data_IF_222453204144
#
_entry.id   IF_222453204144
#
_cell.length_a   1.000
_cell.length_b   1.000
_cell.length_c   1.000
_cell.angle_alpha   90.00
_cell.angle_beta   90.00
_cell.angle_gamma   90.00
#
_symmetry.space_group_name_H-M   'P 1'
#
loop_
_entity.id
_entity.type
_entity.pdbx_description
1 polymer ?
#
# COMPACT_ATOMS: atom_id res chain seq x y z
N UNK A 1 -9.84 -3.26 -23.67
CA UNK A 1 -9.17 -2.39 -24.77
C UNK A 1 -9.21 -0.63 -23.86
N UNK A 2 -11.13 -0.33 -23.27
CA UNK A 2 -11.25 0.74 -22.56
C UNK A 2 -10.54 0.84 -21.58
N UNK A 3 -10.50 0.36 -20.08
CA UNK A 3 -9.39 -0.11 -19.36
C UNK A 3 -7.90 0.56 -19.36
N UNK A 4 -7.33 -0.47 -20.45
CA UNK A 4 -5.95 0.05 -21.18
C UNK A 4 -5.93 1.45 -21.68
N UNK A 5 -6.82 1.92 -22.06
CA UNK A 5 -6.61 4.05 -22.41
C UNK A 5 -6.89 3.86 -21.35
N UNK A 6 -7.42 4.08 -20.72
CA UNK A 6 -7.70 4.95 -19.40
C UNK A 6 -6.73 4.61 -18.17
N UNK A 7 -6.00 3.91 -18.38
CA UNK A 7 -4.74 3.52 -17.72
C UNK A 7 -3.96 4.36 -17.96
N UNK A 8 -3.23 4.39 -19.75
CA UNK A 8 -2.53 4.48 -20.26
C UNK A 8 -2.90 6.46 -19.87
N UNK A 9 -3.74 6.95 -19.87
CA UNK A 9 -4.23 8.40 -20.19
C UNK A 9 -3.90 8.67 -18.77
N UNK A 10 -4.31 8.35 -17.51
CA UNK A 10 -3.94 8.42 -16.23
C UNK A 10 -2.25 8.72 -15.98
N UNK A 11 -1.53 7.36 -16.83
CA UNK A 11 -0.44 7.20 -16.32
C UNK A 11 0.65 8.30 -16.65
N UNK A 12 0.08 8.68 -18.31
CA UNK A 12 0.84 10.02 -19.05
C UNK A 12 0.40 11.19 -18.58
N UNK A 13 -0.55 11.41 -17.55
CA UNK A 13 -1.03 12.89 -16.96
C UNK A 13 -0.03 13.31 -15.66
N UNK A 14 -0.12 11.87 -14.86
CA UNK A 14 0.35 11.96 -13.44
C UNK A 14 1.75 12.27 -13.64
N UNK A 15 2.83 11.66 -15.04
CA UNK A 15 3.96 12.35 -14.81
C UNK A 15 4.84 13.89 -15.41
N UNK A 16 3.30 14.66 -15.67
CA UNK A 16 3.70 16.17 -16.01
C UNK A 16 3.23 16.67 -14.93
N UNK A 17 4.47 17.69 -14.60
CA UNK A 17 4.34 18.44 -13.09
C UNK A 17 2.98 19.20 -13.20
N UNK A 18 2.13 18.98 -12.56
CA UNK A 18 0.89 19.19 -12.46
C UNK A 18 0.22 20.36 -11.58
N UNK A 19 0.14 21.47 -12.13
CA UNK A 19 -0.43 22.97 -11.22
C UNK A 19 -0.72 22.31 -9.29
N UNK A 20 -0.14 23.10 -8.60
CA UNK A 20 -0.44 23.24 -7.11
C UNK A 20 -1.72 23.40 -6.41
N UNK A 21 -2.25 24.04 -7.47
CA UNK A 21 -3.83 24.27 -7.26
C UNK A 21 -4.96 23.54 -7.72
N UNK A 22 -4.70 22.39 -8.44
CA UNK A 22 -5.80 21.46 -8.79
C UNK A 22 -6.20 20.64 -7.56
N UNK A 23 -5.57 21.09 -6.42
CA UNK A 23 -6.40 20.17 -5.16
C UNK A 23 -6.91 21.32 -4.55
N UNK A 24 -6.71 22.71 -4.39
CA UNK A 24 -7.84 23.47 -3.91
C UNK A 24 -9.03 23.80 -4.65
N UNK A 25 -9.27 23.52 -5.91
CA UNK A 25 -10.43 24.10 -6.46
C UNK A 25 -11.62 23.73 -6.11
N UNK A 26 -11.83 22.62 -4.69
CA UNK A 26 -12.40 22.00 -4.09
C UNK A 26 -12.98 22.53 -2.52
N UNK A 27 -12.34 23.40 -2.49
CA UNK A 27 -13.25 24.27 -1.45
C UNK A 27 -14.63 25.22 -2.36
N UNK A 28 -15.24 25.40 -1.83
CA UNK A 28 -16.70 26.14 -2.57
C UNK A 28 -16.11 27.56 -1.93
N UNK A 29 -16.17 28.29 -2.60
CA UNK A 29 -16.13 29.97 -1.99
C UNK A 29 -17.55 30.60 -1.83
N UNK A 30 -17.85 30.63 -0.57
CA UNK A 30 -19.23 30.88 0.37
C UNK A 30 -19.55 32.08 -0.22
N UNK A 31 -18.51 32.77 -0.98
CA UNK A 31 -19.01 34.49 -1.38
C UNK A 31 -19.23 34.51 -2.93
N UNK A 32 -18.67 33.39 -3.94
CA UNK A 32 -19.41 33.35 -5.11
C UNK A 32 -20.11 32.58 -5.93
N UNK A 33 -21.72 33.65 -6.27
CA UNK A 33 -22.66 32.31 -6.93
C UNK A 33 -22.09 31.91 -7.70
N UNK A 34 -22.44 30.68 -7.50
CA UNK A 34 -22.39 28.70 -8.42
C UNK A 34 -22.15 29.34 -9.94
N UNK A 35 -21.18 29.72 -10.27
CA UNK A 35 -20.79 29.59 -11.64
C UNK A 35 -21.17 27.82 -12.42
N UNK A 36 -22.23 27.93 -12.78
CA UNK A 36 -22.27 26.79 -13.86
C UNK A 36 -21.12 27.18 -14.81
N UNK A 37 -20.14 26.34 -14.84
CA UNK A 37 -19.64 26.23 -15.52
C UNK A 37 -19.75 25.11 -16.44
N UNK A 38 -19.56 25.01 -18.41
CA UNK A 38 -20.42 23.99 -19.10
C UNK A 38 -19.11 22.63 -18.92
N UNK A 39 -19.74 21.36 -18.74
CA UNK A 39 -19.09 20.32 -18.65
C UNK A 39 -17.68 19.96 -19.41
N UNK A 40 -17.24 20.76 -20.00
CA UNK A 40 -16.12 20.24 -20.92
C UNK A 40 -15.03 21.39 -20.92
N UNK A 41 -14.34 22.59 -20.01
CA UNK A 41 -13.52 22.92 -19.93
C UNK A 41 -13.09 22.73 -18.68
N UNK A 42 -13.72 22.59 -17.43
CA UNK A 42 -12.85 22.55 -16.29
C UNK A 42 -12.20 21.00 -15.67
N UNK A 43 -13.06 20.20 -16.82
CA UNK A 43 -12.52 18.19 -16.47
C UNK A 43 -11.28 18.03 -17.27
N UNK A 44 -10.89 18.61 -18.21
CA UNK A 44 -9.95 18.41 -19.13
C UNK A 44 -8.50 18.28 -18.27
N UNK A 45 -8.36 18.96 -17.39
CA UNK A 45 -7.36 18.40 -16.56
C UNK A 45 -7.42 18.28 -15.27
N UNK A 46 -8.57 17.48 -14.68
CA UNK A 46 -8.74 17.56 -13.46
C UNK A 46 -8.58 15.41 -13.58
N UNK A 47 -7.80 14.89 -13.13
CA UNK A 47 -7.66 13.48 -13.65
C UNK A 47 -8.09 13.56 -11.31
N UNK A 48 -8.91 13.31 -11.30
CA UNK A 48 -9.71 13.17 -10.02
C UNK A 48 -8.71 12.46 -8.80
N UNK A 49 -7.77 12.95 -8.28
CA UNK A 49 -7.37 12.20 -6.67
C UNK A 49 -7.42 10.86 -6.78
N UNK A 50 -8.84 10.63 -6.38
CA UNK A 50 -9.28 9.18 -6.40
C UNK A 50 -9.17 8.39 -7.90
N UNK A 51 -8.99 9.23 -8.92
CA UNK A 51 -8.95 8.03 -9.74
C UNK A 51 -7.15 7.69 -10.56
N UNK A 52 -6.52 8.28 -9.78
CA UNK A 52 -5.11 7.92 -9.42
C UNK A 52 -4.84 7.10 -8.23
N UNK A 53 -5.65 7.06 -7.21
CA UNK A 53 -5.15 6.08 -6.10
C UNK A 53 -6.01 4.21 -6.74
N UNK A 54 -7.17 4.69 -7.06
CA UNK A 54 -7.31 3.59 -7.98
C UNK A 54 -6.00 2.62 -8.86
N UNK A 55 -5.86 3.90 -9.59
CA UNK A 55 -4.29 3.78 -10.60
C UNK A 55 -3.39 2.84 -9.31
N UNK A 56 -2.96 3.42 -8.50
CA UNK A 56 -2.02 3.39 -7.64
C UNK A 56 -2.33 1.67 -7.03
N UNK A 57 -3.63 1.44 -6.59
CA UNK A 57 -3.63 0.07 -6.43
C UNK A 57 -3.66 -0.98 -7.13
N UNK A 58 -3.83 -1.07 -8.64
CA UNK A 58 -4.18 -1.58 -9.73
C UNK A 58 -2.50 -1.79 -10.00
N UNK A 59 -1.57 -0.64 -9.97
CA UNK A 59 -0.13 -0.93 -10.20
C UNK A 59 0.14 -1.62 -9.33
N UNK A 60 -0.25 -1.55 -7.78
CA UNK A 60 0.49 -2.63 -6.55
C UNK A 60 -0.11 -3.97 -7.10
N UNK A 61 -1.35 -4.34 -7.41
CA UNK A 61 -1.56 -5.79 -7.97
C UNK A 61 -0.87 -6.43 -9.07
N UNK A 62 -0.76 -5.33 -9.81
CA UNK A 62 -0.57 -5.73 -11.61
C UNK A 62 1.54 -6.24 -11.21
N UNK A 63 2.26 -5.35 -10.10
CA UNK A 63 3.24 -5.69 -9.50
C UNK A 63 3.55 -7.02 -9.14
N UNK A 64 2.30 -7.50 -8.27
CA UNK A 64 2.33 -8.52 -7.40
C UNK A 64 2.15 -9.80 -8.57
N UNK A 65 1.06 -9.36 -9.72
CA UNK A 65 0.50 -10.55 -10.30
C UNK A 65 1.81 -10.69 -11.43
N UNK A 66 2.62 -9.81 -11.78
CA UNK A 66 3.80 -9.69 -12.67
C UNK A 66 4.74 -9.80 -12.41
N UNK A 67 5.52 -10.00 -11.19
CA UNK A 67 6.83 -9.85 -10.73
C UNK A 67 7.53 -8.55 -10.93
N UNK A 68 6.56 -7.47 -11.44
CA UNK A 68 7.60 -6.45 -12.05
C UNK A 68 7.50 -5.27 -11.18
N UNK A 69 8.77 -5.46 -10.46
CA UNK A 69 8.66 -4.19 -9.06
C UNK A 69 8.78 -2.49 -9.99
N UNK A 70 8.95 -2.36 -10.78
CA UNK A 70 8.25 -1.14 -11.85
C UNK A 70 7.12 -0.37 -11.27
N UNK A 71 6.44 -1.40 -11.54
CA UNK A 71 5.10 -1.04 -11.31
C UNK A 71 4.35 -0.54 -9.88
N UNK A 72 5.03 -1.10 -8.58
CA UNK A 72 5.09 -0.55 -7.37
C UNK A 72 5.60 0.65 -7.23
N UNK A 73 7.16 0.88 -7.56
CA UNK A 73 7.76 2.32 -8.06
C UNK A 73 6.72 3.57 -8.32
N UNK A 74 6.15 3.21 -9.75
CA UNK A 74 5.05 3.85 -10.02
C UNK A 74 3.72 4.42 -9.49
N UNK A 75 3.11 3.21 -8.80
CA UNK A 75 2.13 2.86 -7.47
C UNK A 75 2.69 4.34 -6.49
N UNK A 76 4.05 3.58 -5.85
CA UNK A 76 4.22 4.69 -5.01
C UNK A 76 4.56 6.28 -5.03
N UNK A 77 5.00 6.41 -6.14
CA UNK A 77 5.31 7.95 -6.58
C UNK A 77 3.95 8.44 -7.13
N UNK A 78 3.25 7.85 -7.76
CA UNK A 78 1.62 8.74 -7.29
C UNK A 78 1.01 9.32 -6.09
N UNK A 79 0.97 8.11 -4.68
CA UNK A 79 0.93 8.16 -3.38
C UNK A 79 1.68 9.24 -3.08
N UNK A 80 3.39 9.04 -3.17
CA UNK A 80 3.85 10.91 -2.99
C UNK A 80 3.13 12.04 -3.27
N UNK A 81 3.30 12.30 -4.34
CA UNK A 81 2.35 13.34 -5.38
C UNK A 81 1.07 13.35 -4.61
N UNK A 82 0.04 12.63 -4.45
CA UNK A 82 -0.95 12.92 -4.00
C UNK A 82 -0.77 13.34 -1.96
N UNK A 83 0.18 13.10 -1.34
CA UNK A 83 0.64 13.40 -0.14
C UNK A 83 0.90 14.70 -0.13
N UNK A 84 1.82 14.93 -1.11
CA UNK A 84 2.58 16.20 -1.34
C UNK A 84 1.84 17.37 -1.43
N UNK A 85 0.65 17.04 -2.11
CA UNK A 85 -0.49 18.03 -2.62
C UNK A 85 -1.32 18.03 -1.44
N UNK A 86 -1.80 16.96 -0.38
CA UNK A 86 -2.49 17.19 0.73
C UNK A 86 -1.80 18.00 2.15
N UNK A 87 -0.78 17.89 1.83
CA UNK A 87 0.13 18.66 3.45
C UNK A 87 -0.28 19.87 3.38
N UNK A 88 0.50 20.61 2.06
CA UNK A 88 -0.27 22.73 2.04
C UNK A 88 -1.45 22.69 2.42
N UNK A 89 -2.04 21.59 2.32
CA UNK A 89 -3.67 22.27 2.50
C UNK A 89 -4.32 21.77 4.04
N UNK A 90 -3.70 21.03 4.93
CA UNK A 90 -3.63 21.32 6.32
C UNK A 90 -4.76 19.65 6.57
N UNK A 91 -4.39 18.74 5.19
CA UNK A 91 -5.22 17.65 4.76
C UNK A 91 -4.14 16.61 4.65
N UNK A 92 -3.08 16.44 5.29
CA UNK A 92 -1.76 15.91 5.17
C UNK A 92 -1.87 14.88 6.39
N UNK A 93 -2.49 13.42 6.90
CA UNK A 93 -2.42 12.37 7.43
C UNK A 93 -1.22 12.84 8.71
N UNK A 94 -1.66 13.17 10.11
CA UNK A 94 -0.47 12.79 11.01
C UNK A 94 -0.48 11.46 11.65
N UNK A 95 0.98 10.83 11.34
CA UNK A 95 0.15 9.54 12.76
C UNK A 95 0.38 10.35 14.57
N UNK A 96 -0.98 9.94 15.02
CA UNK A 96 -1.37 10.39 16.01
C UNK A 96 -0.33 10.02 17.01
N UNK A 97 0.76 10.62 17.46
CA UNK A 97 1.67 11.02 18.32
C UNK A 97 0.93 11.65 19.48
N UNK A 98 0.23 11.01 20.58
CA UNK A 98 -0.57 11.75 21.89
C UNK A 98 0.28 12.54 21.97
N UNK A 99 0.00 14.10 21.32
CA UNK A 99 0.54 15.72 21.65
C UNK A 99 -1.16 16.48 21.35
N UNK A 100 -1.28 16.52 22.69
CA UNK A 100 -2.43 17.60 23.48
C UNK A 100 -1.93 19.41 22.41
N UNK A 101 -2.15 18.90 21.19
CA UNK A 101 -2.19 20.20 20.55
C UNK A 101 -4.13 20.49 20.03
N UNK A 102 -4.38 21.85 20.21
CA UNK A 102 -5.81 22.38 20.15
C UNK A 102 -6.00 21.68 18.46
N UNK A 103 -6.78 21.25 18.28
CA UNK A 103 -7.39 20.91 16.59
C UNK A 103 -7.74 22.18 16.44
N UNK A 104 -7.18 23.01 15.83
CA UNK A 104 -8.46 23.47 14.67
C UNK A 104 -8.86 22.91 13.44
N UNK A 105 -9.95 22.73 13.63
CA UNK A 105 -10.46 21.73 12.33
C UNK A 105 -11.01 23.32 11.85
N UNK A 106 -10.32 23.63 10.64
CA UNK A 106 -10.58 24.50 9.44
C UNK A 106 -11.20 23.26 8.70
N UNK A 107 -12.16 23.65 7.96
CA UNK A 107 -13.36 22.97 6.79
C UNK A 107 -13.69 21.96 6.48
N UNK A 108 -15.01 21.80 6.87
CA UNK A 108 -15.82 21.15 6.24
C UNK A 108 -15.58 21.03 4.64
N UNK A 109 -14.83 20.05 4.39
CA UNK A 109 -14.77 19.99 2.72
C UNK A 109 -15.25 18.67 2.71
N UNK A 110 -16.31 18.56 1.99
CA UNK A 110 -17.05 17.15 1.43
C UNK A 110 -16.10 16.31 0.53
N UNK A 111 -15.94 15.37 0.53
CA UNK A 111 -15.32 14.31 -0.53
C UNK A 111 -13.54 14.23 0.42
N UNK A 112 -13.42 15.00 1.25
CA UNK A 112 -11.89 14.54 1.79
C UNK A 112 -11.80 13.03 2.69
N UNK A 113 -13.12 13.19 3.30
CA UNK A 113 -12.35 11.77 4.08
C UNK A 113 -13.01 9.86 3.26
N UNK A 114 -13.81 10.40 1.93
CA UNK A 114 -13.36 9.36 0.77
C UNK A 114 -11.52 9.58 -0.20
N UNK A 115 -11.41 10.49 -0.25
CA UNK A 115 -9.98 10.80 -0.44
C UNK A 115 -8.98 9.91 0.74
N UNK A 116 -9.08 10.33 1.96
CA UNK A 116 -8.45 9.35 3.23
C UNK A 116 -8.78 7.85 3.24
N UNK A 117 -9.89 7.77 3.05
CA UNK A 117 -10.52 6.49 3.20
C UNK A 117 -9.21 5.53 2.15
N UNK A 118 -9.78 5.97 0.84
CA UNK A 118 -9.00 5.03 -0.37
C UNK A 118 -7.24 5.43 -0.02
N UNK A 119 -6.89 6.60 0.14
CA UNK A 119 -5.17 6.25 0.66
C UNK A 119 -4.78 5.30 1.83
N UNK A 120 -5.56 5.37 2.96
CA UNK A 120 -5.68 4.67 3.59
C UNK A 120 -5.66 2.86 3.42
N UNK A 121 -6.56 2.68 2.36
CA UNK A 121 -7.25 1.94 1.63
C UNK A 121 -5.85 1.41 0.74
N UNK A 122 -5.37 2.51 0.14
CA UNK A 122 -4.36 1.90 -0.82
C UNK A 122 -2.37 1.85 0.00
N UNK A 123 -2.39 2.50 1.05
CA UNK A 123 -1.17 2.16 1.96
C UNK A 123 -0.93 0.25 2.54
N UNK A 124 -2.95 0.28 2.99
CA UNK A 124 -2.95 -0.94 3.51
C UNK A 124 -2.84 -2.76 2.02
N UNK A 125 -3.37 -1.79 1.17
CA UNK A 125 -2.78 -2.59 0.06
C UNK A 125 -1.37 -2.81 0.03
N UNK A 126 -0.86 -2.02 -0.28
CA UNK A 126 0.70 -2.09 -0.29
C UNK A 126 1.00 -2.70 0.92
N UNK A 127 1.07 -2.46 2.04
CA UNK A 127 1.27 -3.47 3.49
C UNK A 127 0.70 -4.91 3.02
N UNK A 128 0.17 -5.32 2.58
CA UNK A 128 -0.42 -6.60 1.91
C UNK A 128 -0.78 -7.43 3.28
N UNK A 129 -1.37 -7.01 4.34
CA UNK A 129 -1.98 -8.00 5.80
C UNK A 129 -3.13 -8.27 5.38
N UNK A 130 -4.31 -9.42 5.77
CA UNK A 130 -5.38 -9.23 5.38
C UNK A 130 -5.88 -10.86 6.54
N UNK A 131 -6.34 -10.69 6.95
CA UNK A 131 -7.61 -11.86 8.12
C UNK A 131 -8.70 -12.48 7.30
N UNK A 132 -8.71 -13.55 6.76
CA UNK A 132 -10.01 -14.53 6.66
C UNK A 132 -10.99 -15.06 7.71
N UNK A 133 -11.57 -14.74 8.60
CA UNK A 133 -12.16 -14.56 10.13
C UNK A 133 -13.10 -16.43 9.74
N UNK A 134 -13.63 -16.71 8.63
CA UNK A 134 -14.08 -17.96 8.46
C UNK A 134 -13.12 -19.45 7.75
N UNK A 135 -12.23 -18.77 7.12
CA UNK A 135 -10.90 -19.89 6.88
C UNK A 135 -9.85 -19.69 7.95
N UNK A 136 -10.16 -18.76 9.14
CA UNK A 136 -9.09 -18.68 10.05
C UNK A 136 -7.12 -18.37 9.45
N UNK A 137 -7.17 -17.77 8.68
CA UNK A 137 -6.25 -17.55 7.79
C UNK A 137 -6.20 -15.90 7.17
N UNK A 138 -4.45 -15.91 7.97
CA UNK A 138 -3.90 -15.00 7.74
C UNK A 138 -3.47 -14.82 5.61
N UNK A 139 -3.29 -13.90 5.36
CA UNK A 139 -3.06 -13.63 3.84
C UNK A 139 -1.97 -12.75 4.07
N UNK A 140 -0.39 -13.05 3.97
CA UNK A 140 0.60 -11.73 4.31
C UNK A 140 1.42 -11.66 2.40
N UNK A 141 1.26 -10.30 1.98
CA UNK A 141 1.52 -10.56 0.61
C UNK A 141 2.51 -9.04 0.24
N UNK A 142 3.23 -8.44 0.86
CA UNK A 142 3.48 -7.11 0.77
C UNK A 142 4.33 -6.68 -0.41
N UNK A 143 4.28 -5.55 -0.91
CA UNK A 143 4.49 -5.21 -2.15
C UNK A 143 5.75 -3.96 -1.71
N UNK A 144 7.25 -4.53 -2.02
CA UNK A 144 8.09 -3.52 -1.27
C UNK A 144 8.76 -3.13 -2.35
N UNK A 145 8.37 -1.65 -2.54
CA UNK A 145 9.67 -1.04 -4.06
C UNK A 145 10.99 -0.81 -3.15
N UNK A 146 11.60 -1.00 -4.39
CA UNK A 146 12.63 -0.61 -4.63
C UNK A 146 13.63 -0.11 -3.78
N UNK A 147 12.50 1.48 -3.76
CA UNK A 147 13.54 2.34 -3.14
C UNK A 147 13.27 2.60 -1.68
N UNK A 148 12.56 1.24 -1.23
CA UNK A 148 12.58 1.46 0.33
C UNK A 148 13.30 0.12 1.33
N UNK A 149 13.54 0.02 1.83
CA UNK A 149 14.41 -0.80 2.63
C UNK A 149 13.93 -1.88 3.61
N UNK A 150 12.67 -1.08 3.76
CA UNK A 150 12.04 -2.09 4.50
C UNK A 150 10.12 -1.64 4.38
N UNK A 151 9.17 -2.35 4.87
CA UNK A 151 7.85 -2.37 4.90
C UNK A 151 7.29 -3.75 6.03
N UNK A 152 6.52 -2.51 6.92
CA UNK A 152 5.72 -3.65 7.91
C UNK A 152 4.71 -2.91 8.00
N UNK A 153 4.23 -3.94 8.80
CA UNK A 153 2.40 -3.17 9.70
C UNK A 153 2.24 -4.13 10.73
N UNK A 154 1.93 -3.07 11.79
CA UNK A 154 1.01 -3.57 12.69
C UNK A 154 -0.54 -3.85 12.91
N UNK A 155 -1.25 -4.79 13.25
CA UNK A 155 -2.96 -4.58 13.58
C UNK A 155 -3.52 -5.77 13.86
N UNK A 156 -4.12 -5.18 14.96
CA UNK A 156 -5.43 -6.08 15.58
C UNK A 156 -6.74 -6.50 14.76
N UNK A 157 -6.26 -7.74 14.23
CA UNK A 157 -7.95 -8.23 14.11
C UNK A 157 -8.47 -9.23 15.10
N UNK A 158 -10.00 -9.92 14.47
CA UNK A 158 -10.40 -10.58 15.19
C UNK A 158 -9.73 -11.74 16.10
N UNK A 159 -8.56 -12.31 15.66
CA UNK A 159 -7.85 -13.74 15.87
C UNK A 159 -6.86 -12.85 16.92
N UNK A 160 -6.43 -11.74 17.24
CA UNK A 160 -5.32 -10.96 17.96
C UNK A 160 -4.51 -10.31 17.13
N UNK A 161 -3.61 -9.81 18.03
CA UNK A 161 -2.65 -9.15 17.53
C UNK A 161 -1.16 -9.64 16.20
N UNK A 162 -1.53 -8.89 15.30
CA UNK A 162 -0.14 -9.61 14.56
C UNK A 162 0.88 -8.19 14.09
N UNK A 163 1.67 -8.47 14.05
CA UNK A 163 2.84 -7.68 13.01
C UNK A 163 3.73 -7.98 12.31
N UNK A 164 4.09 -7.63 11.28
CA UNK A 164 5.25 -7.83 10.26
C UNK A 164 6.14 -7.13 10.10
N UNK A 165 7.57 -7.14 9.91
CA UNK A 165 8.30 -6.43 9.11
C UNK A 165 9.40 -6.99 7.91
N UNK A 166 9.00 -6.64 6.93
CA UNK A 166 9.83 -7.41 5.91
C UNK A 166 10.93 -6.32 5.24
N UNK A 167 12.31 -6.72 5.72
CA UNK A 167 13.37 -6.03 5.64
C UNK A 167 14.18 -6.60 3.63
N UNK A 168 14.63 -5.62 2.76
CA UNK A 168 15.78 -5.77 1.91
C UNK A 168 16.46 -4.49 1.94
N UNK A 169 18.06 -4.55 2.42
CA UNK A 169 18.62 -3.45 2.39
C UNK A 169 19.07 -3.18 1.17
N UNK A 170 19.08 -1.52 0.52
CA UNK A 170 19.46 -1.36 -0.46
C UNK A 170 20.62 -2.02 -1.34
N UNK A 171 20.77 -2.25 -2.34
CA UNK A 171 22.08 -2.92 -2.40
C UNK A 171 22.43 -4.43 -2.25
N UNK A 172 21.73 -4.79 -1.18
CA UNK A 172 21.38 -6.12 -0.98
C UNK A 172 20.97 -7.00 -1.27
N UNK A 173 21.33 -8.40 -1.56
CA UNK A 173 20.66 -9.51 -2.20
C UNK A 173 19.65 -10.61 -0.70
N UNK A 174 19.83 -10.03 0.30
CA UNK A 174 19.03 -10.87 1.83
C UNK A 174 17.90 -10.39 1.21
N UNK A 175 16.77 -10.99 2.00
CA UNK A 175 15.81 -10.67 2.60
C UNK A 175 15.22 -10.89 3.81
N UNK A 176 14.73 -10.00 4.25
CA UNK A 176 14.41 -10.95 5.87
C UNK A 176 13.16 -10.50 6.10
N UNK A 177 11.87 -11.70 6.66
CA UNK A 177 10.83 -11.43 7.00
C UNK A 177 10.81 -11.52 8.51
N UNK A 178 10.57 -10.69 9.20
CA UNK A 178 9.89 -11.01 10.99
C UNK A 178 8.84 -10.99 10.48
N UNK A 179 7.95 -11.75 11.84
CA UNK A 179 6.50 -11.84 12.25
C UNK A 179 6.56 -12.08 13.58
N UNK A 180 5.42 -11.60 14.12
CA UNK A 180 5.28 -11.18 15.54
C UNK A 180 3.46 -11.40 15.99
N UNK A 181 3.06 -12.63 16.31
CA UNK A 181 1.88 -12.81 16.36
C UNK A 181 1.14 -13.27 17.93
N UNK A 182 0.19 -13.09 18.63
CA UNK A 182 -0.41 -12.81 19.80
C UNK A 182 -1.50 -13.51 19.42
N UNK A 183 -2.00 -14.59 19.25
CA UNK A 183 -3.55 -15.31 19.00
C UNK A 183 -4.00 -15.71 19.86
N UNK A 184 -5.56 -15.38 19.93
CA UNK A 184 -6.57 -16.10 20.73
C UNK A 184 -6.82 -17.65 20.09
N UNK A 185 -6.44 -18.14 19.17
CA UNK A 185 -6.54 -19.25 18.62
C UNK A 185 -5.57 -19.61 17.80
N UNK A 186 -5.30 -21.01 17.05
CA UNK A 186 -4.34 -21.36 15.87
C UNK A 186 -4.76 -20.69 14.58
N UNK A 187 -4.16 -20.00 13.78
CA UNK A 187 -4.22 -19.47 12.34
C UNK A 187 -3.32 -19.90 11.38
N UNK A 188 -3.42 -20.00 10.58
CA UNK A 188 -3.02 -20.45 9.19
C UNK A 188 -2.21 -19.02 8.74
N UNK A 189 -1.11 -19.01 8.51
CA UNK A 189 -0.47 -18.06 7.80
C UNK A 189 -0.16 -19.02 6.48
N UNK A 190 -0.51 -17.41 5.54
CA UNK A 190 -0.10 -17.78 3.85
C UNK A 190 0.67 -16.68 3.17
N UNK A 191 1.56 -16.62 3.41
CA UNK A 191 2.95 -15.78 2.92
C UNK A 191 2.90 -16.06 1.13
N UNK A 192 2.81 -15.09 0.15
CA UNK A 192 3.18 -14.85 -0.73
C UNK A 192 3.80 -13.64 -1.12
N UNK A 193 5.04 -13.64 -1.07
CA UNK A 193 5.80 -12.78 -1.03
C UNK A 193 5.91 -12.16 -2.97
N UNK A 194 6.30 -11.23 -3.41
CA UNK A 194 6.69 -10.71 -4.37
C UNK A 194 8.09 -10.41 -4.22
N UNK A 195 9.24 -10.80 -5.02
CA UNK A 195 10.59 -10.25 -4.77
C UNK A 195 11.52 -9.79 -6.05
N UNK A 196 10.91 -8.70 -6.64
CA UNK A 196 11.34 -8.21 -8.11
C UNK A 196 13.10 -8.19 -8.04
N UNK A 197 13.51 -8.81 -9.12
CA UNK A 197 14.78 -9.08 -8.99
C UNK A 197 15.56 -10.31 -8.60
N UNK A 198 14.32 -10.97 -7.84
CA UNK A 198 15.27 -12.68 -7.07
C UNK A 198 15.19 -13.36 -7.77
N UNK A 199 16.42 -13.63 -8.75
CA UNK A 199 16.21 -14.95 -9.96
C UNK A 199 16.49 -16.16 -9.40
N UNK A 200 17.03 -16.65 -8.06
CA UNK A 200 17.49 -17.75 -7.46
C UNK A 200 16.82 -17.83 -5.98
N UNK A 201 16.05 -18.20 -5.58
CA UNK A 201 16.08 -18.47 -3.55
C UNK A 201 17.22 -18.58 -2.91
N UNK A 202 18.44 -18.80 -3.03
CA UNK A 202 19.29 -18.83 -2.38
C UNK A 202 19.48 -19.45 -1.01
N UNK A 203 20.28 -19.41 0.13
CA UNK A 203 20.38 -20.24 1.37
C UNK A 203 18.64 -19.59 1.84
N UNK A 204 18.18 -20.67 2.43
CA UNK A 204 16.77 -20.07 3.03
C UNK A 204 17.06 -20.81 5.10
N UNK A 205 16.86 -19.74 5.03
CA UNK A 205 16.45 -19.73 7.10
C UNK A 205 15.24 -19.55 7.44
N UNK A 206 15.21 -20.26 8.36
CA UNK A 206 14.12 -20.20 9.25
C UNK A 206 13.76 -20.31 10.70
N UNK A 207 13.22 -19.55 11.13
CA UNK A 207 12.96 -19.87 12.87
C UNK A 207 11.47 -19.44 13.07
N UNK A 208 10.44 -20.66 13.32
CA UNK A 208 10.81 -21.78 13.63
C UNK A 208 11.28 -22.44 12.06
N UNK A 209 12.01 -23.91 12.45
CA UNK A 209 12.89 -24.20 11.34
C UNK A 209 11.40 -25.09 10.44
N UNK A 210 10.65 -24.43 9.09
CA UNK A 210 10.03 -24.90 8.12
C UNK A 210 10.95 -25.35 6.77
N UNK A 211 10.37 -26.21 5.76
CA UNK A 211 10.72 -26.61 4.75
C UNK A 211 11.17 -24.99 3.44
N UNK A 212 12.03 -25.01 2.96
CA UNK A 212 12.22 -24.18 1.87
C UNK A 212 10.38 -23.86 1.11
N UNK A 213 10.37 -22.45 0.88
CA UNK A 213 8.99 -21.88 0.10
C UNK A 213 9.14 -22.80 -1.60
N UNK A 214 7.81 -22.56 -1.70
CA UNK A 214 7.69 -22.69 -3.18
C UNK A 214 8.15 -21.13 -4.09
N UNK A 215 9.41 -21.30 -4.95
CA UNK A 215 9.68 -20.11 -5.81
C UNK A 215 8.94 -20.27 -7.29
N UNK A 216 8.57 -19.60 -7.61
CA UNK A 216 7.65 -19.25 -9.48
C UNK A 216 9.17 -18.13 -9.38
N UNK A 217 9.74 -18.62 -10.23
CA UNK A 217 10.90 -18.22 -11.30
C UNK A 217 10.18 -17.40 -12.41
N UNK A 218 9.26 -17.29 -12.90
CA UNK A 218 8.94 -16.20 -14.02
C UNK A 218 7.80 -14.97 -13.37
N UNK A 219 7.76 -15.11 -12.21
CA UNK A 219 7.15 -14.32 -11.13
C UNK A 219 8.01 -13.55 -9.87
N UNK A 220 9.09 -14.11 -9.61
CA UNK A 220 9.82 -14.22 -9.18
C UNK A 220 9.46 -14.00 -7.33
N UNK A 221 8.45 -14.83 -7.14
CA UNK A 221 7.29 -15.09 -5.98
C UNK A 221 7.73 -16.26 -5.58
N UNK A 222 7.52 -15.79 -3.73
CA UNK A 222 7.84 -17.02 -2.39
C UNK A 222 6.31 -17.18 -2.38
N UNK A 223 5.83 -18.27 -2.08
CA UNK A 223 5.03 -19.09 -1.51
C UNK A 223 5.10 -19.89 -0.85
N UNK A 224 4.65 -19.88 0.84
CA UNK A 224 4.54 -20.68 1.66
C UNK A 224 3.54 -20.78 2.67
N UNK A 225 3.06 -21.62 3.31
CA UNK A 225 2.12 -21.80 4.62
C UNK A 225 2.68 -22.24 5.79
N UNK A 226 2.27 -21.79 7.05
CA UNK A 226 2.78 -22.14 8.36
C UNK A 226 1.33 -22.02 9.50
N UNK A 227 1.43 -22.62 10.38
CA UNK A 227 0.46 -22.60 11.37
C UNK A 227 0.87 -21.79 12.65
N UNK A 228 0.07 -20.37 12.67
CA UNK A 228 0.62 -19.43 13.94
C UNK A 228 -0.06 -20.54 15.17
N UNK A 229 0.78 -20.73 16.58
CA UNK A 229 0.21 -21.10 17.36
C UNK A 229 -0.86 -20.15 18.13
N UNK A 230 -1.83 -20.75 19.01
CA UNK A 230 -2.22 -20.01 20.10
C UNK A 230 -1.21 -19.22 21.18
N UNK A 231 -1.63 -17.89 20.96
CA UNK A 231 -0.55 -17.19 22.04
C UNK A 231 0.80 -16.42 21.79
N UNK A 232 1.29 -16.16 22.07
CA UNK A 232 2.50 -14.88 21.48
C UNK A 232 3.56 -16.14 21.05
N UNK A 233 3.81 -15.55 19.49
CA UNK A 233 4.38 -16.43 18.42
C UNK A 233 5.41 -15.37 17.79
N UNK A 234 6.92 -15.70 17.28
CA UNK A 234 7.41 -14.99 16.54
C UNK A 234 7.85 -15.65 15.94
N UNK A 235 8.28 -15.75 14.38
CA UNK A 235 9.39 -16.22 13.46
C UNK A 235 9.49 -15.26 12.48
N UNK A 236 10.94 -15.67 11.80
CA UNK A 236 11.85 -14.83 11.40
C UNK A 236 12.37 -16.08 9.97
N UNK A 237 12.11 -15.52 9.04
CA UNK A 237 12.10 -16.13 7.64
C UNK A 237 13.44 -15.29 6.78
N UNK A 238 14.27 -16.23 6.58
CA UNK A 238 15.45 -15.23 5.95
C UNK A 238 15.95 -15.96 4.31
N UNK A 239 15.83 -15.45 3.42
CA UNK A 239 16.29 -15.97 1.91
C UNK A 239 17.19 -14.61 0.93
N UNK A 240 17.46 -15.60 -0.04
CA UNK A 240 18.56 -14.40 -0.87
C UNK A 240 19.85 -14.68 -1.00
#
# INVERSE_FOLDING_TARGET
PRMIRTAEAILRHSLIDGDPNTLTRWVPDPTRPSRRFPPSESHSHDISSMATLWMARYLIQLGRETGQGHYWNRGVAMLDSILLRLLPLGLGMRAAVRLSDPQRFTFHAAGVWGLHAMLIETMLDLAGLDYDALDRRLTLAPALPSAWPHIGLSRTFACGEVSYRLDHPIGGTIYQLGLKARLDYPVTLRASLTCPGLTELGPWNSSPEVPPPEFEHRTSRLSWTVTLPEGDSTSTWTWG
#
